data_IF_260768963129
#
_entry.id   IF_260768963129
#
_cell.length_a   1.000
_cell.length_b   1.000
_cell.length_c   1.000
_cell.angle_alpha   90.00
_cell.angle_beta   90.00
_cell.angle_gamma   90.00
#
_symmetry.space_group_name_H-M   'P 1'
#
loop_
_entity.id
_entity.type
_entity.pdbx_description
1 polymer ?
#
# COMPACT_ATOMS: atom_id res chain seq x y z
N UNK A 1 -2.69 -17.94 14.23
CA UNK A 1 -3.02 -17.24 15.18
C UNK A 1 -2.28 -15.53 15.08
N UNK A 2 -3.32 -14.67 14.94
CA UNK A 2 -2.58 -13.64 14.59
C UNK A 2 -3.33 -12.54 15.74
N UNK A 3 -2.50 -12.71 17.06
CA UNK A 3 -3.22 -12.05 18.17
C UNK A 3 -3.35 -10.68 18.37
N UNK A 4 -3.80 -9.81 18.53
CA UNK A 4 -4.19 -8.53 18.33
C UNK A 4 -3.15 -7.94 19.26
N UNK A 5 -3.09 -8.91 20.72
CA UNK A 5 -2.25 -8.68 21.57
C UNK A 5 -0.83 -7.95 21.13
N UNK A 6 0.38 -8.47 20.53
CA UNK A 6 1.05 -8.10 19.34
C UNK A 6 1.18 -6.55 19.31
N UNK A 7 -0.09 -6.28 18.32
CA UNK A 7 -0.41 -4.94 17.50
C UNK A 7 -0.14 -3.88 19.31
N UNK A 8 -1.08 -4.21 20.48
CA UNK A 8 -0.84 -2.97 21.48
C UNK A 8 0.17 -3.17 22.52
N UNK A 9 1.35 -4.03 21.78
CA UNK A 9 2.62 -3.78 22.61
C UNK A 9 3.33 -3.41 21.87
N UNK A 10 2.74 -2.57 20.73
CA UNK A 10 3.80 -1.58 19.73
C UNK A 10 3.13 -0.28 19.95
N UNK A 11 3.34 -0.39 21.66
CA UNK A 11 3.29 1.02 22.52
C UNK A 11 3.87 1.70 22.12
N UNK A 12 3.48 2.85 21.39
CA UNK A 12 3.38 4.22 21.17
C UNK A 12 4.95 4.79 21.37
N UNK A 13 5.69 4.46 20.81
CA UNK A 13 7.18 5.12 20.70
C UNK A 13 6.40 6.43 19.27
N UNK A 14 6.23 7.50 20.03
CA UNK A 14 6.01 8.82 19.40
C UNK A 14 4.60 9.23 19.23
N UNK A 15 3.83 9.67 19.34
CA UNK A 15 1.90 9.93 19.72
C UNK A 15 1.22 9.14 18.44
N UNK A 16 1.51 7.86 18.01
CA UNK A 16 0.41 7.25 17.09
C UNK A 16 -0.82 6.75 17.64
N UNK A 17 -1.79 7.22 16.95
CA UNK A 17 -3.09 6.85 17.41
C UNK A 17 -3.38 5.25 17.16
N UNK A 18 -4.19 4.54 18.05
CA UNK A 18 -4.58 3.12 17.72
C UNK A 18 -5.76 3.63 16.62
N UNK A 19 -5.91 2.67 15.55
CA UNK A 19 -6.76 2.74 14.80
C UNK A 19 -8.02 1.72 15.41
N UNK A 20 -9.18 1.84 15.09
CA UNK A 20 -11.02 1.41 15.55
C UNK A 20 -11.09 0.14 14.54
N UNK A 21 -11.71 -0.94 15.48
CA UNK A 21 -11.94 -1.71 14.24
C UNK A 21 -12.55 -1.43 12.90
N UNK A 22 -13.16 -0.85 12.90
CA UNK A 22 -13.95 -0.49 12.02
C UNK A 22 -12.94 0.29 11.01
N UNK A 23 -11.51 1.33 11.61
CA UNK A 23 -11.03 1.52 10.50
C UNK A 23 -10.13 0.62 9.71
N UNK A 24 -9.62 -0.27 10.73
CA UNK A 24 -8.64 -1.82 10.19
C UNK A 24 -9.80 -2.81 9.81
N UNK A 25 -10.83 -2.69 9.64
CA UNK A 25 -11.09 -3.46 8.36
C UNK A 25 -11.87 -2.79 7.33
N UNK A 26 -11.97 -1.67 7.31
CA UNK A 26 -12.17 -0.83 6.02
C UNK A 26 -10.78 -0.65 5.38
N UNK A 27 -9.78 -0.63 5.77
CA UNK A 27 -8.19 -0.94 5.23
C UNK A 27 -7.85 -1.75 4.92
N UNK A 28 -8.24 -2.99 5.20
CA UNK A 28 -8.26 -4.34 5.13
C UNK A 28 -8.96 -4.66 3.75
N UNK A 29 -10.36 -3.79 3.59
CA UNK A 29 -11.01 -4.29 2.40
C UNK A 29 -10.15 -3.75 1.18
N UNK A 30 -10.05 -2.45 1.33
CA UNK A 30 -8.99 -1.80 0.51
C UNK A 30 -7.90 -2.25 -0.12
N UNK A 31 -7.34 -2.39 0.63
CA UNK A 31 -6.00 -3.18 0.48
C UNK A 31 -6.01 -4.82 -0.29
N UNK A 32 -7.34 -4.73 -0.17
CA UNK A 32 -7.51 -6.43 -0.89
C UNK A 32 -7.71 -6.16 -2.35
N UNK A 33 -8.61 -5.28 -2.25
CA UNK A 33 -8.86 -4.32 -4.13
C UNK A 33 -7.50 -4.48 -4.51
N UNK A 34 -7.05 -3.29 -3.78
CA UNK A 34 -5.69 -2.86 -4.01
C UNK A 34 -4.58 -4.03 -4.67
N UNK A 35 -4.38 -5.13 -3.71
CA UNK A 35 -3.67 -6.12 -4.10
C UNK A 35 -3.82 -7.19 -4.94
N UNK A 36 -5.17 -7.38 -5.44
CA UNK A 36 -5.51 -7.91 -6.34
C UNK A 36 -5.27 -6.99 -7.83
N UNK A 37 -5.91 -5.91 -7.84
CA UNK A 37 -5.45 -4.87 -8.51
C UNK A 37 -4.02 -4.56 -9.53
N UNK A 38 -3.19 -4.18 -8.34
CA UNK A 38 -1.60 -4.65 -8.33
C UNK A 38 -0.80 -5.79 -8.93
N UNK A 39 -1.90 -6.93 -8.70
CA UNK A 39 -1.44 -7.94 -9.43
C UNK A 39 -1.84 -8.20 -10.58
N UNK A 40 -2.84 -7.84 -11.34
CA UNK A 40 -3.16 -7.42 -12.67
C UNK A 40 -2.58 -6.85 -13.51
N UNK A 41 -3.11 -7.06 -14.95
CA UNK A 41 -2.35 -6.21 -15.80
C UNK A 41 -2.48 -4.79 -16.07
N UNK A 42 -3.35 -4.74 -15.32
CA UNK A 42 -3.87 -3.21 -15.36
C UNK A 42 -3.44 -2.61 -14.45
N UNK A 43 -2.72 -2.66 -13.68
CA UNK A 43 -1.23 -2.17 -12.71
C UNK A 43 -0.48 -1.37 -13.37
N UNK A 44 -0.41 -1.42 -14.86
CA UNK A 44 0.69 -0.70 -16.00
C UNK A 44 -0.08 0.09 -16.66
N UNK A 45 -1.58 -0.16 -16.77
CA UNK A 45 -2.40 1.20 -17.69
C UNK A 45 -2.17 2.24 -17.13
N UNK A 46 -2.27 3.37 -17.75
CA UNK A 46 -2.44 5.03 -17.23
C UNK A 46 -3.83 5.19 -17.16
N UNK A 47 -3.49 5.61 -15.99
CA UNK A 47 -4.70 6.13 -14.96
C UNK A 47 -5.39 4.61 -14.06
N UNK A 48 -4.30 4.12 -13.57
CA UNK A 48 -4.46 2.70 -12.99
C UNK A 48 -4.93 2.90 -11.47
N UNK A 49 -4.82 4.23 -11.21
CA UNK A 49 -4.64 4.81 -9.92
C UNK A 49 -6.31 5.00 -9.83
N UNK A 50 -6.66 5.73 -11.10
CA UNK A 50 -8.64 6.36 -10.72
C UNK A 50 -9.01 4.78 -11.12
N UNK A 51 -8.44 3.68 -11.95
CA UNK A 51 -9.80 2.53 -12.02
C UNK A 51 -9.93 2.00 -10.72
N UNK A 52 -8.52 1.51 -9.45
CA UNK A 52 -8.76 1.41 -8.61
C UNK A 52 -9.82 2.20 -7.59
N UNK A 53 -9.76 3.05 -7.21
CA UNK A 53 -10.58 4.02 -6.59
C UNK A 53 -11.62 3.61 -6.81
N UNK A 54 -12.02 3.73 -8.33
CA UNK A 54 -13.32 3.53 -8.71
C UNK A 54 -13.94 1.74 -8.59
N UNK A 55 -13.15 0.73 -8.44
CA UNK A 55 -13.54 -0.23 -8.27
C UNK A 55 -13.96 -0.21 -6.76
N UNK A 56 -13.06 0.40 -6.14
CA UNK A 56 -13.30 0.45 -4.22
C UNK A 56 -14.62 1.15 -4.11
N UNK A 57 -15.05 2.59 -5.06
CA UNK A 57 -16.53 2.86 -4.47
C UNK A 57 -17.68 1.96 -5.10
N UNK A 58 -17.24 1.61 -6.15
CA UNK A 58 -18.45 0.90 -7.25
C UNK A 58 -18.68 -0.44 -6.42
N UNK A 59 -17.09 -1.35 -5.60
CA UNK A 59 -17.89 -2.68 -4.89
C UNK A 59 -18.92 -2.14 -3.78
N UNK A 60 -19.04 -0.83 -3.96
CA UNK A 60 -20.25 -0.91 -2.82
C UNK A 60 -19.54 -1.42 -1.46
N UNK A 61 -18.05 -0.88 -0.88
CA UNK A 61 -17.44 -1.23 0.65
C UNK A 61 -18.52 -0.85 1.54
N UNK A 62 -19.44 -2.11 1.70
CA UNK A 62 -20.07 -2.30 3.47
C UNK A 62 -19.04 -1.73 4.70
N UNK A 63 -18.82 -0.47 4.53
CA UNK A 63 -17.57 0.00 5.21
C UNK A 63 -18.34 0.27 6.76
N UNK A 64 -17.54 -0.58 7.92
CA UNK A 64 -18.49 -0.62 9.09
C UNK A 64 -18.26 0.94 9.36
N UNK A 65 -19.49 1.66 10.13
CA UNK A 65 -19.00 3.24 10.43
C UNK A 65 -17.71 3.85 11.01
N UNK A 66 -17.08 4.00 10.37
CA UNK A 66 -16.08 4.59 10.43
C UNK A 66 -16.08 6.26 10.70
N UNK A 67 -17.45 7.04 10.26
CA UNK A 67 -17.77 8.64 10.62
C UNK A 67 -19.11 8.36 10.28
N UNK A 68 -19.60 9.35 10.95
CA UNK A 68 -21.01 9.44 10.87
C UNK A 68 -21.33 10.07 9.61
N UNK A 69 -23.12 9.68 9.28
CA UNK A 69 -23.56 9.35 8.18
C UNK A 69 -23.23 10.92 7.75
N UNK A 70 -23.38 11.96 7.97
CA UNK A 70 -22.78 13.53 7.34
C UNK A 70 -21.45 13.54 6.88
N UNK A 71 -20.98 12.85 7.38
CA UNK A 71 -18.99 12.81 6.99
C UNK A 71 -18.83 11.94 6.19
N UNK A 72 -19.45 10.89 5.82
CA UNK A 72 -19.35 9.33 5.40
C UNK A 72 -18.27 9.49 4.21
N UNK A 73 -19.62 10.40 3.07
CA UNK A 73 -19.36 10.39 2.07
C UNK A 73 -17.64 11.01 1.61
N UNK A 74 -17.29 12.39 2.47
CA UNK A 74 -16.42 12.89 1.81
C UNK A 74 -14.87 12.44 2.95
N UNK A 75 -15.19 11.73 4.12
CA UNK A 75 -14.30 11.69 4.75
C UNK A 75 -13.77 10.40 4.22
N UNK A 76 -14.31 9.54 4.30
CA UNK A 76 -14.23 8.21 3.95
C UNK A 76 -13.60 8.25 2.47
N UNK A 77 -13.74 8.55 1.62
CA UNK A 77 -13.50 9.04 0.15
C UNK A 77 -12.16 9.64 0.22
N UNK A 78 -11.68 10.78 1.09
CA UNK A 78 -10.84 11.24 1.26
C UNK A 78 -9.42 10.21 1.48
N UNK A 79 -9.47 9.37 2.68
CA UNK A 79 -8.73 8.33 3.34
C UNK A 79 -8.62 7.69 2.39
N UNK A 80 -9.34 6.81 1.49
CA UNK A 80 -9.23 5.67 0.74
C UNK A 80 -8.25 6.54 -0.44
N UNK A 81 -8.49 7.48 -0.80
CA UNK A 81 -7.57 8.22 -1.94
C UNK A 81 -6.61 8.32 -1.11
N UNK A 82 -5.78 8.78 0.05
CA UNK A 82 -4.67 8.94 0.23
C UNK A 82 -3.80 7.95 0.39
N UNK A 83 -4.71 6.39 1.30
CA UNK A 83 -4.25 5.40 1.28
C UNK A 83 -3.88 4.91 -0.18
N UNK A 84 -4.31 4.52 -0.74
CA UNK A 84 -4.26 4.05 -1.88
C UNK A 84 -2.92 5.02 -3.10
N UNK A 85 -3.20 6.30 -3.16
CA UNK A 85 -2.09 7.04 -3.19
C UNK A 85 -0.37 6.60 -2.46
N UNK A 86 -0.44 6.48 -1.21
CA UNK A 86 0.23 6.82 -0.26
C UNK A 86 0.65 4.81 -0.85
N UNK A 87 0.35 4.29 -0.95
CA UNK A 87 0.65 2.45 -1.31
C UNK A 87 1.52 2.42 -2.41
N UNK A 88 0.78 3.10 -3.65
CA UNK A 88 1.32 3.48 -5.32
C UNK A 88 3.20 4.41 -5.00
N UNK A 89 2.62 5.32 -3.98
CA UNK A 89 4.57 5.95 -3.81
C UNK A 89 5.26 4.72 -3.25
N UNK A 90 5.19 3.98 -2.08
CA UNK A 90 5.77 3.23 -1.29
C UNK A 90 6.10 2.33 -2.73
N UNK A 91 5.62 1.31 -3.18
CA UNK A 91 5.74 0.22 -4.60
C UNK A 91 6.28 1.16 -5.08
N UNK A 92 6.28 2.09 -5.78
CA UNK A 92 6.79 2.94 -6.62
C UNK A 92 8.74 3.15 -6.09
N UNK A 93 8.75 3.50 -4.88
CA UNK A 93 9.92 3.84 -4.37
C UNK A 93 10.68 1.91 -4.16
N UNK A 94 9.93 1.18 -3.59
CA UNK A 94 10.03 -0.11 -3.64
C UNK A 94 10.66 -0.78 -4.86
N UNK A 95 10.31 -0.75 -6.04
CA UNK A 95 10.78 -0.88 -7.35
C UNK A 95 12.14 -0.39 -7.55
N UNK A 96 11.89 1.09 -7.67
CA UNK A 96 13.29 2.26 -7.84
C UNK A 96 14.69 1.56 -6.96
N UNK A 97 14.12 0.69 -5.90
CA UNK A 97 15.22 0.31 -4.78
C UNK A 97 15.75 -0.81 -5.41
N UNK A 98 14.97 -1.87 -5.83
CA UNK A 98 15.43 -2.78 -6.18
C UNK A 98 16.24 -2.76 -7.33
N UNK A 99 15.37 -1.82 -8.77
CA UNK A 99 16.30 -2.09 -9.32
C UNK A 99 17.61 -1.10 -9.40
N UNK A 100 18.13 -0.57 -8.59
CA UNK A 100 19.08 0.18 -7.97
C UNK A 100 20.15 -0.85 -7.81
N UNK A 101 19.43 -1.92 -6.57
CA UNK A 101 20.14 -2.90 -6.43
C UNK A 101 20.94 -4.33 -7.38
N UNK A 102 20.09 -4.60 -8.35
CA UNK A 102 20.15 -5.00 -9.31
C UNK A 102 21.06 -4.54 -10.22
N UNK A 103 20.89 -3.33 -10.48
CA UNK A 103 22.02 -2.22 -10.84
C UNK A 103 23.85 -2.82 -10.28
N UNK A 104 23.56 -2.36 -9.07
CA UNK A 104 24.65 -2.36 -8.35
C UNK A 104 25.39 -3.91 -8.19
N UNK A 105 24.73 -5.00 -8.26
CA UNK A 105 24.72 -6.44 -8.22
C UNK A 105 25.62 -6.97 -9.94
N UNK A 106 25.18 -5.88 -10.71
CA UNK A 106 26.02 -6.45 -12.04
C UNK A 106 27.14 -5.28 -11.79
N UNK A 107 27.43 -4.21 -11.73
CA UNK A 107 28.48 -3.44 -11.59
C UNK A 107 29.54 -4.74 -10.91
N UNK A 108 29.29 -5.21 -9.72
CA UNK A 108 30.45 -5.33 -8.58
C UNK A 108 30.98 -6.83 -9.39
N UNK A 109 29.72 -7.60 -10.01
CA UNK A 109 29.85 -8.91 -10.63
C UNK A 109 30.99 -8.44 -11.76
N UNK A 110 30.58 -7.35 -12.67
CA UNK A 110 31.55 -7.27 -14.00
C UNK A 110 32.88 -6.70 -13.23
N UNK A 111 33.27 -5.70 -12.10
CA UNK A 111 34.79 -5.35 -11.35
C UNK A 111 35.38 -6.61 -10.57
N UNK A 112 34.82 -7.87 -10.63
CA UNK A 112 34.66 -8.59 -10.05
C UNK A 112 35.93 -10.10 -11.44
N UNK A 113 35.08 -9.86 -12.68
CA UNK A 113 35.53 -10.75 -14.04
C UNK A 113 36.51 -9.78 -13.91
N UNK A 114 37.10 -8.65 -14.28
CA UNK A 114 37.88 -7.65 -15.03
C UNK A 114 39.30 -7.49 -13.77
N UNK A 115 38.98 -8.07 -12.53
CA UNK A 115 39.68 -8.20 -11.71
C UNK A 115 40.57 -9.58 -11.96
N UNK A 116 39.76 -10.54 -12.73
CA UNK A 116 40.36 -12.12 -12.72
C UNK A 116 40.82 -12.47 -13.47
N UNK A 117 40.98 -11.53 -14.82
CA UNK A 117 41.78 -11.69 -16.05
C UNK A 117 42.79 -10.31 -16.43
N UNK A 118 43.52 -9.85 -15.34
CA UNK A 118 44.63 -8.80 -14.72
C UNK A 118 45.13 -10.32 -13.68
#
# INVERSE_FOLDING_TARGET
EFYAAHIITLKSKVFLRFGSLGFYNTIAKVESILQKHLKSEEAYIRDSFELVIKKIVCDGLSILSICCEEHRAEVVSFLIYEYVAFRYHIGSKLLKNEAQKKLKDKQQKHRKMFKLVV
#
